data_IF_982133631933
#
_entry.id   IF_982133631933
#
_cell.length_a   1.000
_cell.length_b   1.000
_cell.length_c   1.000
_cell.angle_alpha   90.00
_cell.angle_beta   90.00
_cell.angle_gamma   90.00
#
_symmetry.space_group_name_H-M   'P 1'
#
loop_
_entity.id
_entity.type
_entity.pdbx_description
1 polymer ?
#
# COMPACT_ATOMS: atom_id res chain seq x y z
N UNK A 1 16.27 -6.04 5.50
CA UNK A 1 15.25 -5.06 5.82
C UNK A 1 15.19 -4.37 4.52
N UNK A 2 16.44 -4.23 3.90
CA UNK A 2 16.27 -3.38 2.42
C UNK A 2 15.10 -4.00 1.09
N UNK A 3 15.44 -5.25 1.27
CA UNK A 3 14.91 -6.49 -0.23
C UNK A 3 13.37 -6.11 0.42
N UNK A 4 12.76 -6.38 1.67
CA UNK A 4 11.49 -6.02 1.88
C UNK A 4 10.76 -5.36 1.68
N UNK A 5 11.13 -3.84 2.11
CA UNK A 5 10.95 -2.61 1.35
C UNK A 5 10.87 -2.69 -0.31
N UNK A 6 12.03 -3.18 -0.98
CA UNK A 6 11.93 -3.20 -2.11
C UNK A 6 10.70 -4.10 -2.74
N UNK A 7 10.07 -5.52 -2.33
CA UNK A 7 9.64 -6.11 -2.76
C UNK A 7 8.04 -5.86 -2.23
N UNK A 8 7.75 -4.64 -0.66
CA UNK A 8 6.43 -4.14 -0.58
C UNK A 8 6.52 -2.90 -1.49
N UNK A 9 7.32 -2.13 -1.93
CA UNK A 9 7.10 -1.33 -3.09
C UNK A 9 6.99 -1.42 -4.45
N UNK A 10 7.52 -2.97 -4.81
CA UNK A 10 6.91 -3.65 -6.53
C UNK A 10 5.52 -3.81 -6.03
N UNK A 11 5.32 -4.52 -4.95
CA UNK A 11 4.02 -5.29 -4.76
C UNK A 11 3.07 -4.19 -4.91
N UNK A 12 3.10 -3.10 -3.98
CA UNK A 12 2.28 -1.61 -4.41
C UNK A 12 1.77 -1.38 -5.74
N UNK A 13 3.38 -1.09 -5.96
CA UNK A 13 3.27 -0.45 -7.54
C UNK A 13 2.12 -1.45 -8.52
N UNK A 14 2.76 -2.41 -8.54
CA UNK A 14 1.82 -3.27 -9.51
C UNK A 14 0.24 -3.34 -9.00
N UNK A 15 -0.28 -3.43 -7.76
CA UNK A 15 -1.88 -3.03 -7.09
C UNK A 15 -2.18 -1.77 -7.56
N UNK A 16 -1.67 -1.24 -8.81
CA UNK A 16 -1.96 0.00 -9.18
C UNK A 16 -1.88 1.62 -7.88
N UNK A 17 -0.86 1.45 -7.01
CA UNK A 17 0.15 2.49 -6.51
C UNK A 17 0.37 3.30 -6.82
N UNK A 18 -0.11 5.03 -6.71
CA UNK A 18 0.78 5.41 -7.44
C UNK A 18 2.64 5.39 -6.82
N UNK A 19 3.30 5.63 -7.85
CA UNK A 19 4.82 6.01 -7.12
C UNK A 19 4.72 7.14 -6.61
N UNK A 20 3.95 8.40 -6.53
CA UNK A 20 4.00 9.00 -6.33
C UNK A 20 3.56 9.11 -4.34
N UNK A 21 2.41 8.68 -4.31
CA UNK A 21 1.86 7.85 -2.99
C UNK A 21 3.10 6.86 -2.09
N UNK A 22 3.51 6.16 -2.72
CA UNK A 22 4.45 5.43 -2.38
C UNK A 22 5.63 5.98 -2.09
N UNK A 23 6.20 7.48 -2.06
CA UNK A 23 6.83 7.79 -2.42
C UNK A 23 7.05 9.13 -1.08
N UNK A 24 5.32 9.47 -0.61
CA UNK A 24 5.07 10.41 0.05
C UNK A 24 4.96 9.13 1.20
N UNK A 25 4.54 8.27 1.22
CA UNK A 25 4.16 7.22 2.43
C UNK A 25 5.88 6.88 2.95
N UNK A 26 6.28 6.71 2.03
CA UNK A 26 8.23 6.29 2.61
C UNK A 26 9.07 7.57 3.17
N UNK A 27 8.68 8.81 2.56
CA UNK A 27 8.86 9.98 3.09
C UNK A 27 8.74 10.04 4.53
N UNK A 28 7.54 9.99 5.18
CA UNK A 28 6.86 10.25 6.22
C UNK A 28 7.02 8.73 6.71
N UNK A 29 8.01 8.98 8.01
CA UNK A 29 8.06 7.52 8.94
C UNK A 29 7.01 7.18 9.73
N UNK A 30 5.98 8.17 9.77
CA UNK A 30 4.82 7.35 10.49
C UNK A 30 4.32 6.64 9.75
N UNK A 31 3.82 6.86 8.76
CA UNK A 31 3.22 6.26 7.83
C UNK A 31 3.62 5.10 6.94
N UNK A 32 5.27 5.09 6.67
CA UNK A 32 5.94 4.20 6.15
C UNK A 32 6.05 2.89 7.62
N UNK A 33 5.93 3.36 9.11
CA UNK A 33 5.75 2.77 10.15
C UNK A 33 4.87 1.91 10.32
N UNK A 34 3.75 2.44 9.96
CA UNK A 34 1.98 1.93 9.82
C UNK A 34 2.03 0.81 8.36
N UNK A 35 2.55 1.17 7.30
CA UNK A 35 2.54 0.44 6.47
C UNK A 35 3.50 -1.03 6.53
N UNK A 36 4.62 -0.88 7.32
CA UNK A 36 5.29 -2.02 7.47
C UNK A 36 5.02 -3.08 8.15
N UNK A 37 4.11 -2.16 10.03
CA UNK A 37 3.83 -2.99 10.54
C UNK A 37 2.42 -3.88 10.18
N UNK A 38 1.69 -3.02 9.39
CA UNK A 38 0.30 -3.73 9.15
C UNK A 38 0.73 -4.74 7.87
N UNK A 39 1.82 -4.69 7.18
CA UNK A 39 2.57 -5.66 6.06
C UNK A 39 2.70 -6.97 7.03
N UNK A 40 3.97 -6.72 7.52
CA UNK A 40 4.57 -7.78 8.88
C UNK A 40 3.38 -8.39 9.32
N UNK A 41 2.08 -7.82 10.41
CA UNK A 41 1.00 -8.73 10.78
C UNK A 41 0.31 -9.25 9.60
N UNK A 42 0.14 -8.78 8.56
CA UNK A 42 -0.76 -9.60 7.64
C UNK A 42 0.23 -10.77 7.13
N UNK A 43 1.63 -10.46 7.06
CA UNK A 43 2.37 -11.98 6.80
C UNK A 43 2.47 -12.59 7.61
N UNK A 44 2.48 -12.57 8.93
CA UNK A 44 2.31 -13.45 10.45
C UNK A 44 0.88 -13.68 10.51
N UNK A 45 -0.38 -13.58 10.13
CA UNK A 45 -1.09 -14.10 9.83
C UNK A 45 -1.31 -15.38 8.57
N UNK A 46 -0.38 -15.45 7.83
CA UNK A 46 0.15 -16.20 6.85
C UNK A 46 -0.52 -16.02 5.32
N UNK A 47 -0.77 -14.83 5.59
CA UNK A 47 -1.41 -14.75 4.04
C UNK A 47 -0.27 -14.51 3.00
N UNK A 48 -0.77 -14.85 1.68
CA UNK A 48 0.19 -14.38 0.87
C UNK A 48 0.98 -13.20 0.71
N UNK A 49 1.87 -12.75 -0.12
CA UNK A 49 2.25 -11.50 -0.37
C UNK A 49 1.55 -10.63 -1.78
N UNK A 50 0.41 -11.26 -2.64
CA UNK A 50 -0.55 -10.59 -3.07
C UNK A 50 -1.51 -10.36 -2.30
N UNK A 51 -2.30 -11.13 -1.38
CA UNK A 51 -3.34 -10.58 -0.84
C UNK A 51 -3.11 -9.91 0.37
N UNK A 52 -2.08 -9.60 0.45
CA UNK A 52 -1.16 -8.48 2.03
C UNK A 52 -1.12 -7.07 0.96
N UNK A 53 -0.88 -7.48 -0.48
CA UNK A 53 -0.39 -6.14 -1.42
C UNK A 53 -1.81 -5.61 -1.62
N UNK A 54 -2.75 -6.42 -2.08
CA UNK A 54 -3.94 -5.97 -2.30
C UNK A 54 -4.46 -5.47 -0.76
N UNK A 55 -4.49 -5.92 0.01
CA UNK A 55 -5.43 -5.18 1.03
C UNK A 55 -4.66 -3.78 1.37
N UNK A 56 -3.42 -3.75 1.41
CA UNK A 56 -2.18 -2.52 1.90
C UNK A 56 -2.80 -1.66 1.17
N UNK A 57 -2.84 -1.57 -0.53
CA UNK A 57 -2.97 -0.86 -1.55
C UNK A 57 -4.17 -0.25 -1.57
N UNK A 58 -5.48 -1.12 -1.31
CA UNK A 58 -6.79 -0.66 -1.19
C UNK A 58 -7.02 -0.14 -0.06
N UNK A 59 -6.18 0.16 1.24
CA UNK A 59 -6.50 0.76 2.43
C UNK A 59 -5.60 2.06 2.15
N UNK A 60 -4.37 2.16 1.37
CA UNK A 60 -3.78 3.61 1.30
C UNK A 60 -4.39 4.36 0.45
N UNK A 61 -4.94 3.39 -0.82
CA UNK A 61 -6.12 4.36 -1.92
C UNK A 61 -7.18 4.77 -1.14
N UNK A 62 -7.53 4.23 -0.59
CA UNK A 62 -8.77 4.71 0.54
C UNK A 62 -8.76 5.71 1.55
N UNK A 63 -7.25 5.64 2.51
CA UNK A 63 -6.92 6.41 2.85
C UNK A 63 -6.37 8.16 2.85
N UNK A 64 -6.34 7.95 1.87
CA UNK A 64 -5.47 9.12 0.85
C UNK A 64 -6.72 9.77 -0.06
N UNK A 65 -7.81 9.21 -0.20
CA UNK A 65 -8.71 9.57 -1.23
C UNK A 65 -8.74 9.34 -2.46
N UNK A 66 -8.00 8.29 -2.60
CA UNK A 66 -7.14 8.44 -3.76
C UNK A 66 -8.21 7.22 -5.03
N UNK A 67 -9.50 7.05 -4.71
CA UNK A 67 -10.26 5.89 -5.33
C UNK A 67 -9.92 5.91 -6.94
N UNK A 68 -9.24 4.62 -7.35
CA UNK A 68 -8.87 4.79 -8.77
C UNK A 68 -10.33 4.22 -9.84
N UNK A 69 -11.14 4.11 -9.07
CA UNK A 69 -12.66 4.02 -9.41
C UNK A 69 -13.29 5.07 -9.31
N UNK A 70 -13.31 6.13 -9.16
CA UNK A 70 -13.73 7.68 -9.26
C UNK A 70 -13.62 8.15 -10.32
N UNK A 71 -14.56 6.85 -11.75
CA UNK A 71 -15.28 7.92 -12.32
C UNK A 71 -16.41 7.72 -12.30
N UNK A 72 -16.88 9.08 -11.83
CA UNK A 72 -18.45 9.51 -12.15
C UNK A 72 -19.19 9.67 -10.86
N UNK A 73 -19.68 10.18 -10.18
CA UNK A 73 -21.04 11.15 -10.15
C UNK A 73 -21.36 12.33 -9.53
N UNK A 74 -20.94 13.28 -10.07
CA UNK A 74 -21.29 14.44 -9.74
C UNK A 74 -22.78 14.85 -10.49
N UNK A 75 -23.88 15.02 -9.79
CA UNK A 75 -25.19 14.92 -10.60
C UNK A 75 -25.53 16.28 -11.14
#
# INVERSE_FOLDING_TARGET
MEIEKLNIYNCLRDFNVPAAILDEIFANEKDLKILIDGWIDLKNTGLKHDEIADKVSKLIISEIGFDPDQNTVEK
#
